data_IF_651059713955
#
_entry.id   IF_651059713955
#
_cell.length_a   1.000
_cell.length_b   1.000
_cell.length_c   1.000
_cell.angle_alpha   90.00
_cell.angle_beta   90.00
_cell.angle_gamma   90.00
#
_symmetry.space_group_name_H-M   'P 1'
#
loop_
_entity.id
_entity.type
_entity.pdbx_description
1 polymer ?
#
# COMPACT_ATOMS: atom_id res chain seq x y z
N UNK A 1 17.05 -9.04 -14.35
CA UNK A 1 16.91 -7.47 -14.75
C UNK A 1 17.12 -6.80 -13.48
N UNK A 2 18.00 -6.20 -13.06
CA UNK A 2 17.53 -5.41 -11.59
C UNK A 2 17.81 -4.09 -12.35
N UNK A 3 16.75 -3.51 -11.58
CA UNK A 3 16.67 -2.09 -11.51
C UNK A 3 16.65 -1.24 -10.35
N UNK A 4 17.92 -0.46 -10.62
CA UNK A 4 18.64 0.59 -9.35
C UNK A 4 18.11 2.11 -9.47
N UNK A 5 17.71 2.81 -8.65
CA UNK A 5 17.14 4.45 -8.55
C UNK A 5 17.53 5.21 -7.11
N UNK A 6 17.70 6.20 -7.53
CA UNK A 6 18.12 6.81 -6.47
C UNK A 6 16.96 8.13 -6.38
N UNK A 7 16.58 8.20 -5.24
CA UNK A 7 14.96 9.36 -4.81
C UNK A 7 15.88 10.31 -3.77
N UNK A 8 15.91 10.93 -3.84
CA UNK A 8 16.03 12.41 -2.84
C UNK A 8 15.32 12.57 -1.80
N UNK A 9 15.66 12.43 -0.56
CA UNK A 9 14.59 12.98 0.49
C UNK A 9 15.00 14.05 1.88
N UNK A 10 13.90 13.95 2.50
CA UNK A 10 14.00 15.04 3.56
C UNK A 10 13.15 14.40 4.90
N UNK A 11 13.77 14.96 5.87
CA UNK A 11 12.83 15.16 7.18
C UNK A 11 11.41 14.84 6.89
N UNK A 12 10.30 13.88 7.37
CA UNK A 12 9.43 13.92 7.36
C UNK A 12 9.26 12.97 6.54
N UNK A 13 9.78 12.53 5.05
CA UNK A 13 9.18 11.62 4.22
C UNK A 13 8.81 10.28 4.97
N UNK A 14 7.91 9.77 4.26
CA UNK A 14 7.36 8.35 4.05
C UNK A 14 7.95 8.02 3.33
N UNK A 15 8.57 6.58 3.32
CA UNK A 15 9.05 5.41 2.32
C UNK A 15 8.08 4.24 2.54
N UNK A 16 6.68 3.86 1.61
CA UNK A 16 6.08 2.94 1.72
C UNK A 16 6.70 1.70 0.95
N UNK A 17 7.03 0.74 1.17
CA UNK A 17 7.16 -0.73 0.24
C UNK A 17 6.51 -1.54 0.18
N UNK A 18 5.55 -2.18 -0.64
CA UNK A 18 5.14 -2.75 -0.47
C UNK A 18 5.39 -4.53 -1.43
N UNK A 19 4.82 -5.30 -1.01
CA UNK A 19 4.95 -6.29 -2.27
C UNK A 19 3.61 -6.05 -3.37
N UNK A 20 3.53 -6.88 -4.26
CA UNK A 20 1.97 -6.80 -5.17
C UNK A 20 0.86 -7.01 -4.39
N UNK A 21 1.12 -8.07 -3.38
CA UNK A 21 -0.21 -7.96 -2.29
C UNK A 21 -0.45 -6.64 -1.97
N UNK A 22 0.39 -5.65 -1.84
CA UNK A 22 -0.22 -4.48 -1.32
C UNK A 22 -0.98 -3.30 -2.71
N UNK A 23 0.11 -3.26 -3.35
CA UNK A 23 -0.41 -2.40 -4.35
C UNK A 23 -1.65 -3.12 -5.82
N UNK A 24 -1.63 -4.53 -5.39
CA UNK A 24 -2.90 -5.01 -5.79
C UNK A 24 -4.03 -4.88 -5.52
N UNK A 25 -4.20 -4.34 -4.20
CA UNK A 25 -5.93 -3.82 -3.22
C UNK A 25 -5.18 -2.62 -2.79
N UNK A 26 -4.37 -1.93 -2.49
CA UNK A 26 -4.55 -0.43 -2.14
C UNK A 26 -4.25 0.83 -3.52
N UNK A 27 -4.86 1.56 -3.62
CA UNK A 27 -3.99 2.77 -4.61
C UNK A 27 -3.11 3.35 -3.91
N UNK A 28 -2.02 3.81 -4.76
CA UNK A 28 -1.08 5.06 -3.81
C UNK A 28 -1.69 5.78 -3.21
N UNK A 29 -3.00 6.54 -3.52
CA UNK A 29 -3.31 7.95 -3.05
C UNK A 29 -3.96 7.17 -1.97
N UNK A 30 -4.67 5.92 -1.10
CA UNK A 30 -4.76 5.14 -0.07
C UNK A 30 -4.61 5.10 0.29
N UNK A 31 -3.19 4.87 0.47
CA UNK A 31 -1.93 4.62 0.87
C UNK A 31 -1.62 5.83 1.77
N UNK A 32 -1.23 6.92 0.14
CA UNK A 32 -0.47 8.01 1.18
C UNK A 32 -1.56 8.88 2.12
N UNK A 33 -2.62 8.94 1.69
CA UNK A 33 -3.90 9.15 3.00
C UNK A 33 -3.45 8.47 3.82
N UNK A 34 -3.97 7.44 4.29
CA UNK A 34 -3.51 6.32 5.50
C UNK A 34 -2.12 7.04 6.26
N UNK A 35 -1.08 6.98 5.27
CA UNK A 35 0.25 7.26 5.96
C UNK A 35 0.11 8.73 6.67
N UNK A 36 -0.75 9.61 6.01
CA UNK A 36 -0.46 10.79 6.68
C UNK A 36 -1.34 10.98 7.82
N UNK A 37 -2.45 10.06 7.84
CA UNK A 37 -3.46 10.57 8.94
C UNK A 37 -3.10 9.54 9.78
N UNK A 38 -2.17 8.41 9.72
CA UNK A 38 -1.92 7.70 11.23
C UNK A 38 -0.88 8.22 11.52
N UNK A 39 0.21 9.42 11.02
CA UNK A 39 1.36 9.69 11.36
C UNK A 39 1.17 10.97 11.98
N UNK A 40 0.07 11.50 11.49
CA UNK A 40 -0.45 13.16 12.18
C UNK A 40 -0.89 13.01 13.52
N UNK A 41 -1.44 11.61 14.09
CA UNK A 41 -2.08 11.14 15.29
C UNK A 41 -1.09 10.94 16.38
N UNK A 42 0.60 10.95 15.95
CA UNK A 42 1.78 10.62 16.88
C UNK A 42 2.14 9.69 16.79
N UNK A 43 1.35 8.49 15.82
CA UNK A 43 1.63 7.06 15.60
C UNK A 43 2.87 6.76 15.03
N UNK A 44 3.12 5.51 15.71
CA UNK A 44 5.06 4.90 15.12
C UNK A 44 5.02 4.32 14.01
N UNK A 45 6.27 4.48 13.33
CA UNK A 45 6.45 3.78 11.89
C UNK A 45 5.65 2.42 12.01
N UNK A 46 5.99 1.55 12.53
CA UNK A 46 5.24 0.50 12.42
C UNK A 46 3.72 0.27 12.57
N UNK A 47 3.11 1.37 13.06
CA UNK A 47 1.29 1.43 13.37
C UNK A 47 0.83 1.78 12.08
N UNK A 48 1.71 3.15 11.38
CA UNK A 48 1.45 2.80 10.21
C UNK A 48 1.81 2.00 9.36
N UNK A 49 2.68 1.42 9.39
CA UNK A 49 2.95 -0.17 8.40
C UNK A 49 1.48 -1.46 8.61
N UNK A 50 1.22 -1.36 9.69
CA UNK A 50 -0.06 -2.28 10.38
C UNK A 50 -0.90 -1.46 9.85
N UNK A 51 -2.00 -0.28 9.62
CA UNK A 51 -2.56 0.41 9.83
C UNK A 51 -2.68 0.28 7.93
N UNK A 52 -1.52 0.36 7.03
CA UNK A 52 -1.55 0.27 5.82
C UNK A 52 -1.93 -1.40 5.62
N UNK A 53 -1.09 -1.98 6.18
CA UNK A 53 -1.16 -3.97 5.66
C UNK A 53 -2.52 -4.49 5.89
N UNK A 54 -3.02 -3.66 7.18
CA UNK A 54 -4.55 -4.37 7.74
C UNK A 54 -5.52 -3.90 6.63
N UNK A 55 -5.39 -2.32 6.04
CA UNK A 55 -6.71 -2.13 5.24
C UNK A 55 -6.04 -2.81 3.41
N UNK A 56 -5.16 -3.42 2.97
CA UNK A 56 -4.40 -4.18 2.68
C UNK A 56 -5.42 -4.87 2.37
N UNK A 57 -5.25 -6.09 4.23
CA UNK A 57 -5.90 -7.49 3.76
C UNK A 57 -7.51 -7.31 4.03
N UNK A 58 -8.13 -6.24 4.10
CA UNK A 58 -9.88 -6.02 4.45
C UNK A 58 -10.10 -6.09 2.76
N UNK A 59 -9.21 -4.92 2.04
CA UNK A 59 -9.74 -4.92 0.39
C UNK A 59 -9.36 -6.54 -0.26
N UNK A 60 -8.13 -7.27 0.32
CA UNK A 60 -7.83 -8.44 -0.61
C UNK A 60 -9.04 -9.56 -0.46
N UNK A 61 -9.49 -9.41 1.21
CA UNK A 61 -11.11 -10.39 1.30
C UNK A 61 -11.89 -9.72 1.09
N UNK A 62 -12.19 -8.71 0.71
CA UNK A 62 -14.09 -8.28 0.16
C UNK A 62 -13.96 -8.35 -1.69
N UNK A 63 -14.75 -9.30 -1.65
CA UNK A 63 -15.45 -9.82 -3.06
C UNK A 63 -16.08 -8.41 -3.04
N UNK A 64 -15.61 -7.51 -2.93
CA UNK A 64 -16.71 -5.55 -3.43
C UNK A 64 -15.80 -4.72 -3.81
N UNK A 65 -14.50 -5.40 -3.34
CA UNK A 65 -13.93 -3.56 -2.90
C UNK A 65 -13.14 -3.98 -4.18
N UNK A 66 -13.39 -2.15 -4.61
CA UNK A 66 -12.69 -1.77 -6.12
C UNK A 66 -10.97 -1.75 -5.84
N UNK A 67 -10.49 -2.48 -6.92
CA UNK A 67 -8.94 -2.38 -5.94
C UNK A 67 -8.64 -1.94 -7.49
N UNK A 68 -6.82 -1.71 -7.88
CA UNK A 68 -5.99 -1.63 -8.83
C UNK A 68 -6.10 -2.94 -9.61
N UNK A 69 -6.22 -4.21 -8.91
CA UNK A 69 -5.85 -5.77 -9.44
C UNK A 69 -7.27 -5.95 -9.90
N UNK A 70 -8.51 -5.11 -9.76
CA UNK A 70 -9.87 -5.38 -10.34
C UNK A 70 -9.72 -4.58 -11.51
N UNK A 71 -9.79 -3.43 -11.39
CA UNK A 71 -9.39 -2.35 -12.99
C UNK A 71 -8.33 -3.01 -13.61
N UNK A 72 -7.21 -3.64 -13.21
CA UNK A 72 -6.49 -4.13 -14.39
C UNK A 72 -6.66 -4.81 -14.74
N UNK A 73 -7.93 -5.77 -14.25
CA UNK A 73 -8.40 -7.46 -14.72
C UNK A 73 -9.49 -6.64 -15.98
N UNK A 74 -10.20 -5.60 -15.74
CA UNK A 74 -11.14 -5.19 -16.33
C UNK A 74 -10.56 -4.51 -17.77
N UNK A 75 -9.47 -3.58 -17.63
CA UNK A 75 -8.86 -3.66 -18.86
C UNK A 75 -8.53 -4.28 -19.30
N UNK A 76 -7.98 -5.60 -19.23
CA UNK A 76 -7.05 -6.86 -19.84
C UNK A 76 -8.61 -7.70 -20.22
N UNK A 77 -9.87 -7.62 -20.64
CA UNK A 77 -11.10 -7.97 -20.86
C UNK A 77 -11.16 -9.04 -19.70
N UNK A 78 -11.12 -9.65 -18.84
CA UNK A 78 -11.58 -10.57 -17.39
C UNK A 78 -12.71 -9.85 -17.04
N UNK A 79 -13.25 -10.77 -15.71
CA UNK A 79 -14.05 -9.96 -15.39
C UNK A 79 -13.89 -10.52 -13.73
N UNK A 80 -12.70 -10.50 -12.95
CA UNK A 80 -12.45 -10.63 -11.87
C UNK A 80 -12.53 -9.54 -10.69
N UNK A 81 -13.68 -10.43 -9.61
CA UNK A 81 -14.16 -9.14 -8.68
C UNK A 81 -13.98 -9.21 -7.52
N UNK A 82 -13.50 -8.20 -6.97
CA UNK A 82 -13.02 -8.34 -5.59
C UNK A 82 -11.58 -8.15 -5.22
N UNK A 83 -11.20 -8.11 -4.07
CA UNK A 83 -9.81 -7.91 -3.98
C UNK A 83 -9.15 -9.10 -4.16
N UNK A 84 -7.86 -9.35 -4.50
CA UNK A 84 -6.40 -10.29 -4.65
C UNK A 84 -6.05 -10.86 -3.54
N UNK A 85 -6.58 -12.21 -3.01
CA UNK A 85 -6.04 -12.90 -2.00
C UNK A 85 -4.30 -13.32 -2.56
N UNK A 86 -3.64 -12.42 -2.79
CA UNK A 86 -2.72 -13.16 -2.37
C UNK A 86 -1.43 -12.84 -1.39
N UNK A 87 -0.54 -12.80 -1.38
CA UNK A 87 0.34 -12.71 -0.58
C UNK A 87 0.81 -11.31 0.20
N UNK A 88 0.25 -11.10 1.42
CA UNK A 88 0.28 -9.66 2.09
C UNK A 88 1.56 -8.80 2.62
N UNK A 89 2.23 -9.12 2.32
CA UNK A 89 3.62 -8.54 3.06
C UNK A 89 3.90 -7.08 2.87
N UNK A 90 3.93 -6.29 3.65
CA UNK A 90 3.86 -4.52 3.51
C UNK A 90 5.05 -4.41 4.71
N UNK A 91 6.02 -3.61 3.82
CA UNK A 91 7.48 -3.11 4.30
C UNK A 91 6.85 -1.58 4.66
N UNK A 92 6.94 -1.16 5.95
CA UNK A 92 6.90 0.25 5.62
C UNK A 92 7.99 1.07 6.51
N UNK A 93 8.77 2.16 5.52
CA UNK A 93 9.94 2.94 6.04
C UNK A 93 10.02 3.97 6.43
N UNK A 94 9.68 4.29 7.62
CA UNK A 94 9.68 5.97 8.14
C UNK A 94 10.76 6.55 7.67
N UNK A 95 10.96 7.84 7.63
CA UNK A 95 12.22 8.21 7.17
C UNK A 95 12.18 9.24 8.43
N UNK A 96 12.77 9.02 9.98
CA UNK A 96 12.45 10.05 10.91
C UNK A 96 14.23 10.62 11.07
N UNK A 97 14.27 11.96 11.86
CA UNK A 97 15.63 12.67 11.93
C UNK A 97 15.75 11.78 13.44
N UNK A 98 17.20 12.04 13.60
CA UNK A 98 17.54 11.85 14.80
C UNK A 98 18.20 12.46 15.73
#
# INVERSE_FOLDING_TARGET
>A
MVHEFEIPVKKGDILVVGTDGLLDNMFPRDIENLAKVVSANGAEPEQVAWAIAEHAYYNSVDKHASTPSVEASLLAGKQHLGGKKNNKNVIVVLIVDK
#
